data_IF_237019842044
#
_entry.id   IF_237019842044
#
_cell.length_a   1.000
_cell.length_b   1.000
_cell.length_c   1.000
_cell.angle_alpha   90.00
_cell.angle_beta   90.00
_cell.angle_gamma   90.00
#
_symmetry.space_group_name_H-M   'P 1'
#
loop_
_entity.id
_entity.type
_entity.pdbx_description
1 polymer ?
#
# COMPACT_ATOMS: atom_id res chain seq x y z
N UNK A 1 -15.48 -44.31 -40.29
CA UNK A 1 -15.01 -43.97 -38.67
C UNK A 1 -15.90 -41.98 -38.85
N UNK A 2 -16.66 -41.77 -38.86
CA UNK A 2 -17.14 -39.96 -38.97
C UNK A 2 -17.29 -40.41 -37.35
N UNK A 3 -16.14 -39.24 -36.98
CA UNK A 3 -16.48 -38.45 -35.61
C UNK A 3 -17.68 -37.65 -35.51
N UNK A 4 -18.53 -38.16 -34.95
CA UNK A 4 -19.28 -36.79 -34.69
C UNK A 4 -19.50 -35.59 -34.55
N UNK A 5 -20.41 -34.93 -35.81
CA UNK A 5 -20.06 -33.57 -35.96
C UNK A 5 -20.10 -32.64 -34.73
N UNK A 6 -20.70 -33.08 -33.71
CA UNK A 6 -21.32 -32.97 -32.59
C UNK A 6 -20.62 -33.13 -31.74
N UNK A 7 -19.83 -33.66 -31.40
CA UNK A 7 -18.34 -34.03 -30.64
C UNK A 7 -17.23 -32.79 -31.03
N UNK A 8 -17.19 -32.80 -32.52
CA UNK A 8 -15.91 -31.53 -32.70
C UNK A 8 -16.60 -30.30 -32.33
N UNK A 9 -17.77 -30.39 -32.58
CA UNK A 9 -17.79 -28.81 -32.26
C UNK A 9 -18.16 -28.40 -30.69
N UNK A 10 -18.25 -29.56 -29.80
CA UNK A 10 -18.40 -29.25 -28.55
C UNK A 10 -16.89 -29.25 -28.02
N UNK A 11 -15.77 -29.83 -28.46
CA UNK A 11 -14.61 -29.95 -28.10
C UNK A 11 -14.54 -28.12 -28.31
N UNK A 12 -14.23 -27.67 -29.82
CA UNK A 12 -13.91 -26.56 -29.97
C UNK A 12 -14.81 -25.31 -29.07
N UNK A 13 -15.79 -25.55 -28.73
CA UNK A 13 -16.68 -24.81 -27.40
C UNK A 13 -15.98 -24.33 -26.53
N UNK A 14 -15.60 -25.95 -25.58
CA UNK A 14 -14.66 -26.12 -24.63
C UNK A 14 -13.40 -25.04 -24.77
N UNK A 15 -12.67 -25.23 -25.70
CA UNK A 15 -11.50 -24.82 -26.12
C UNK A 15 -11.68 -22.90 -26.22
N UNK A 16 -12.78 -22.32 -26.52
CA UNK A 16 -12.86 -21.30 -26.75
C UNK A 16 -13.38 -20.39 -25.28
N UNK A 17 -14.31 -21.24 -25.09
CA UNK A 17 -14.60 -20.56 -23.43
C UNK A 17 -13.57 -20.78 -22.84
N UNK A 18 -12.29 -21.91 -22.81
CA UNK A 18 -11.04 -21.93 -21.66
C UNK A 18 -9.92 -20.48 -21.88
N UNK A 19 -9.90 -20.14 -23.42
CA UNK A 19 -9.19 -18.87 -23.72
C UNK A 19 -9.82 -17.86 -23.05
N UNK A 20 -10.92 -17.67 -23.33
CA UNK A 20 -11.91 -16.34 -22.87
C UNK A 20 -11.59 -16.48 -21.05
N UNK A 21 -11.75 -16.95 -20.99
CA UNK A 21 -11.41 -17.26 -18.93
C UNK A 21 -9.93 -17.16 -18.81
N UNK A 22 -9.13 -17.77 -19.51
CA UNK A 22 -7.60 -17.33 -19.83
C UNK A 22 -7.36 -15.42 -19.75
N UNK A 23 -7.66 -15.06 -20.75
CA UNK A 23 -7.60 -13.95 -21.22
C UNK A 23 -8.33 -12.81 -20.30
N UNK A 24 -9.53 -13.27 -19.88
CA UNK A 24 -9.93 -12.76 -18.50
C UNK A 24 -9.51 -12.50 -17.64
N UNK A 25 -8.95 -13.48 -17.25
CA UNK A 25 -7.52 -13.45 -16.21
C UNK A 25 -7.00 -12.96 -16.27
N UNK A 26 -6.24 -13.17 -17.09
CA UNK A 26 -4.91 -11.73 -17.54
C UNK A 26 -5.11 -10.60 -17.23
N UNK A 27 -6.18 -10.19 -18.01
CA UNK A 27 -6.66 -9.04 -17.86
C UNK A 27 -7.28 -8.29 -16.54
N UNK A 28 -7.87 -9.45 -15.67
CA UNK A 28 -8.19 -9.46 -14.41
C UNK A 28 -6.80 -8.86 -13.77
N UNK A 29 -5.94 -9.82 -13.97
CA UNK A 29 -4.57 -9.63 -13.11
C UNK A 29 -4.13 -8.25 -13.36
N UNK A 30 -4.05 -7.75 -14.76
CA UNK A 30 -3.28 -7.32 -15.25
C UNK A 30 -3.60 -5.34 -14.91
N UNK A 31 -5.41 -5.09 -14.73
CA UNK A 31 -6.13 -4.13 -13.64
C UNK A 31 -5.90 -4.54 -12.21
N UNK A 32 -5.86 -5.47 -11.74
CA UNK A 32 -5.45 -5.54 -10.36
C UNK A 32 -4.15 -5.11 -9.90
N UNK A 33 -3.35 -5.27 -10.76
CA UNK A 33 -1.84 -4.50 -10.58
C UNK A 33 -1.88 -3.18 -10.49
N UNK A 34 -2.53 -2.38 -11.93
CA UNK A 34 -2.72 -0.93 -12.06
C UNK A 34 -3.52 -0.78 -10.98
N UNK A 35 -4.29 -1.18 -10.92
CA UNK A 35 -5.07 -0.51 -9.53
C UNK A 35 -4.03 -0.38 -8.41
N UNK A 36 -3.39 -1.55 -7.89
CA UNK A 36 -2.66 -1.57 -6.76
C UNK A 36 -1.16 -0.47 -6.99
N UNK A 37 -0.87 -0.24 -8.24
CA UNK A 37 0.17 0.97 -8.67
C UNK A 37 -0.59 2.43 -8.32
N UNK A 38 -2.04 2.32 -8.94
CA UNK A 38 -2.84 3.39 -8.43
C UNK A 38 -3.08 4.05 -6.97
N UNK A 39 -3.35 3.02 -6.37
CA UNK A 39 -3.38 3.55 -4.66
C UNK A 39 -2.49 3.49 -4.54
N UNK A 40 -1.04 2.46 -4.73
CA UNK A 40 0.30 3.07 -4.15
C UNK A 40 0.71 4.24 -4.23
N UNK A 41 0.56 4.77 -5.57
CA UNK A 41 1.08 6.09 -6.23
C UNK A 41 0.19 7.13 -5.66
N UNK A 42 -0.91 7.05 -4.96
CA UNK A 42 -1.65 8.28 -4.76
C UNK A 42 -1.16 8.51 -2.89
N UNK A 43 -0.83 7.31 -2.72
CA UNK A 43 -0.41 7.27 -1.55
C UNK A 43 0.97 8.23 -1.10
N UNK A 44 1.50 7.36 -2.11
CA UNK A 44 3.12 8.35 -2.26
C UNK A 44 2.92 9.52 -2.57
N UNK A 45 2.15 10.08 -3.47
CA UNK A 45 2.15 11.53 -3.90
C UNK A 45 1.69 12.35 -2.78
N UNK A 46 0.83 11.71 -1.66
CA UNK A 46 0.40 11.94 -0.65
C UNK A 46 1.09 12.43 0.44
N UNK A 47 2.12 11.48 0.48
CA UNK A 47 3.30 11.60 1.50
C UNK A 47 4.62 12.52 0.71
N UNK A 48 5.07 12.59 -0.40
CA UNK A 48 5.72 13.58 -1.29
C UNK A 48 4.90 14.97 -0.91
N UNK A 49 3.28 15.22 -1.20
CA UNK A 49 2.80 16.39 -1.18
C UNK A 49 2.84 17.26 0.54
N UNK A 50 2.76 16.34 1.47
CA UNK A 50 2.75 16.19 2.95
C UNK A 50 3.85 16.94 3.48
N UNK A 51 5.07 16.04 2.73
CA UNK A 51 6.56 16.55 3.42
C UNK A 51 6.70 17.45 2.79
N UNK A 52 6.62 18.30 1.10
CA UNK A 52 6.87 19.39 0.56
C UNK A 52 6.11 20.53 1.12
N UNK A 53 4.51 20.37 1.93
CA UNK A 53 4.27 21.20 2.41
C UNK A 53 4.45 21.38 3.54
N UNK A 54 4.74 20.52 4.34
CA UNK A 54 5.88 20.61 5.60
C UNK A 54 7.44 21.61 5.89
N UNK A 55 7.90 21.40 4.68
CA UNK A 55 8.99 22.01 4.22
C UNK A 55 8.66 23.94 4.26
N UNK A 56 7.61 23.74 3.11
CA UNK A 56 7.47 25.73 2.72
C UNK A 56 6.38 25.95 3.70
N UNK A 57 5.36 25.62 4.33
CA UNK A 57 4.83 26.20 5.24
C UNK A 57 4.80 25.88 6.19
N UNK A 58 5.39 24.84 7.35
CA UNK A 58 5.52 24.62 8.75
C UNK A 58 6.79 24.50 9.32
N UNK A 59 8.55 24.54 8.55
CA UNK A 59 9.71 24.11 8.87
C UNK A 59 9.83 25.57 9.81
N UNK A 60 9.58 26.84 9.61
CA UNK A 60 10.09 28.52 10.65
C UNK A 60 8.59 28.61 11.17
N UNK A 61 7.88 28.23 11.29
CA UNK A 61 6.77 28.29 12.04
C UNK A 61 6.42 28.18 13.56
N UNK A 62 5.64 28.05 14.43
CA UNK A 62 5.33 28.25 16.16
C UNK A 62 5.25 26.69 15.83
N UNK A 63 5.98 25.99 16.79
CA UNK A 63 5.80 24.98 17.30
C UNK A 63 4.06 23.89 17.32
N UNK A 64 3.07 24.60 17.25
CA UNK A 64 2.00 24.38 17.34
C UNK A 64 1.79 24.10 15.81
N UNK A 65 2.15 24.81 14.96
CA UNK A 65 2.02 25.22 13.16
C UNK A 65 2.62 24.03 12.81
N UNK A 66 3.64 23.54 13.43
CA UNK A 66 4.94 22.76 13.09
C UNK A 66 4.33 21.11 13.28
N UNK A 67 3.44 20.77 14.42
CA UNK A 67 3.09 19.84 14.31
C UNK A 67 1.76 19.48 14.08
N UNK A 68 1.41 20.14 13.28
CA UNK A 68 -0.16 20.22 12.15
C UNK A 68 0.97 19.05 10.76
N UNK A 69 1.60 19.78 10.81
CA UNK A 69 2.41 19.40 9.77
C UNK A 69 3.04 18.24 9.40
N UNK A 70 3.56 17.58 10.79
CA UNK A 70 3.71 16.10 11.40
C UNK A 70 2.84 15.36 11.02
N UNK A 71 1.38 15.75 11.55
CA UNK A 71 0.10 15.01 11.90
C UNK A 71 -0.32 14.72 10.37
N UNK A 72 -0.37 15.93 9.75
CA UNK A 72 -0.56 15.94 8.49
C UNK A 72 0.15 14.40 7.73
N UNK A 73 1.78 14.57 7.76
CA UNK A 73 2.69 13.28 7.32
C UNK A 73 2.17 11.93 7.29
N UNK A 74 1.87 11.80 9.09
CA UNK A 74 1.70 10.38 9.39
C UNK A 74 0.35 10.49 9.35
N UNK A 75 -0.37 11.03 8.74
CA UNK A 75 -1.89 10.61 8.41
C UNK A 75 -1.73 9.96 6.88
N UNK A 76 -0.94 10.43 6.22
CA UNK A 76 -0.80 9.72 4.65
C UNK A 76 0.03 8.76 4.96
N UNK A 77 1.20 8.74 5.96
CA UNK A 77 1.81 7.03 6.44
C UNK A 77 0.62 6.52 6.32
N UNK A 78 -0.06 6.40 7.30
CA UNK A 78 -1.68 5.99 7.96
C UNK A 78 -1.73 5.13 7.50
N UNK A 79 -2.47 5.95 5.59
CA UNK A 79 -3.65 5.63 5.00
C UNK A 79 -2.29 4.56 3.86
N UNK A 80 -1.01 4.21 4.08
CA UNK A 80 -0.60 3.83 3.02
C UNK A 80 -0.28 2.18 3.90
N UNK A 81 0.19 2.72 5.53
CA UNK A 81 -0.05 1.28 5.64
C UNK A 81 -1.19 0.70 5.97
N UNK A 82 -2.36 1.42 6.19
CA UNK A 82 -3.86 0.55 5.97
C UNK A 82 -4.00 -0.10 4.83
N UNK A 83 -3.39 0.89 2.90
CA UNK A 83 -3.56 -0.10 2.17
C UNK A 83 -2.85 -1.85 2.15
N UNK A 84 -1.48 -1.62 2.68
CA UNK A 84 -0.77 -3.07 2.94
C UNK A 84 -0.95 -3.82 3.74
N UNK A 85 -1.64 -3.35 5.10
CA UNK A 85 -2.45 -4.23 6.36
C UNK A 85 -3.40 -5.13 5.84
N UNK A 86 -4.49 -4.08 5.39
CA UNK A 86 -5.96 -4.89 4.32
C UNK A 86 -5.20 -5.20 2.99
N UNK A 87 -4.40 -5.37 2.47
CA UNK A 87 -3.78 -6.41 1.51
C UNK A 87 -4.74 -5.66 0.19
N UNK A 88 -4.68 -4.15 -0.05
CA UNK A 88 -5.50 -3.41 -1.15
C UNK A 88 -4.06 -3.59 -2.00
N UNK A 89 -2.92 -3.50 -1.09
CA UNK A 89 -1.54 -3.76 -2.15
C UNK A 89 -1.34 -5.04 -2.03
N UNK A 90 -1.35 -5.90 -2.59
CA UNK A 90 -0.78 -7.23 -2.47
C UNK A 90 0.12 -7.89 -3.15
N UNK A 91 0.71 -6.94 -4.30
CA UNK A 91 1.83 -7.22 -4.63
C UNK A 91 3.53 -7.04 -3.75
N UNK A 92 3.67 -8.53 -3.38
CA UNK A 92 4.50 -8.11 -1.97
C UNK A 92 5.77 -7.12 -2.88
N UNK A 93 6.48 -6.85 -4.33
CA UNK A 93 7.25 -5.45 -4.75
C UNK A 93 6.62 -4.14 -4.54
N UNK A 94 5.67 -4.28 -4.46
CA UNK A 94 4.97 -2.63 -4.40
C UNK A 94 4.50 -2.58 -2.83
N UNK A 95 4.58 -3.23 -2.26
CA UNK A 95 4.52 -3.05 -0.32
C UNK A 95 5.55 -3.80 0.29
N UNK A 96 6.83 -3.86 -0.23
CA UNK A 96 7.90 -4.08 0.30
C UNK A 96 9.14 -2.90 -0.03
N UNK A 97 8.69 -1.76 -1.14
CA UNK A 97 9.09 -0.53 -1.10
C UNK A 97 9.21 0.18 -0.61
N UNK A 98 8.42 0.65 0.34
CA UNK A 98 8.34 1.67 1.68
C UNK A 98 9.04 0.42 2.80
N UNK A 99 9.34 -0.48 3.09
CA UNK A 99 9.97 -0.86 4.61
C UNK A 99 11.15 -0.01 5.07
N UNK A 100 12.11 -0.01 4.75
CA UNK A 100 13.19 0.72 5.07
C UNK A 100 12.62 2.50 6.02
N UNK A 101 11.57 3.01 4.32
CA UNK A 101 11.15 4.14 5.15
C UNK A 101 10.13 4.04 6.34
N UNK A 102 9.39 3.11 6.45
CA UNK A 102 8.54 2.69 7.47
C UNK A 102 9.17 2.72 8.78
N UNK A 103 10.68 1.85 9.29
CA UNK A 103 11.38 1.70 9.95
C UNK A 103 12.01 3.20 10.26
N UNK A 104 12.32 4.12 9.16
CA UNK A 104 13.11 4.84 9.61
C UNK A 104 11.80 6.30 10.46
N UNK A 105 10.85 6.00 9.54
CA UNK A 105 9.70 7.11 10.17
C UNK A 105 8.90 6.89 11.43
N UNK A 106 9.69 5.23 11.73
CA UNK A 106 8.85 4.92 12.82
C UNK A 106 10.09 5.20 13.76
N UNK A 107 11.38 5.02 13.93
CA UNK A 107 12.48 5.41 14.68
C UNK A 107 12.85 6.66 14.99
N UNK A 108 12.97 7.51 14.06
CA UNK A 108 13.46 8.61 14.01
C UNK A 108 12.72 9.49 13.73
N UNK A 109 11.76 9.79 13.33
CA UNK A 109 10.35 10.92 13.43
C UNK A 109 9.58 10.46 14.61
N UNK A 110 8.71 9.11 14.51
CA UNK A 110 7.81 9.33 15.15
C UNK A 110 8.04 8.99 16.79
N UNK A 111 8.66 8.08 17.49
CA UNK A 111 9.00 7.87 18.46
C UNK A 111 9.89 9.44 18.97
N UNK A 112 10.28 10.67 18.24
CA UNK A 112 11.05 12.04 18.35
C UNK A 112 9.71 12.95 18.82
N UNK A 113 8.80 12.84 17.74
CA UNK A 113 8.02 13.86 17.67
C UNK A 113 6.88 13.86 18.39
N UNK A 114 6.31 12.59 18.66
CA UNK A 114 4.84 12.32 19.86
C UNK A 114 5.77 12.55 20.93
N UNK A 115 4.63 12.60 21.50
CA UNK A 115 4.66 12.48 23.37
C UNK A 115 4.31 10.59 23.81
N UNK A 116 5.23 10.84 24.74
CA UNK A 116 4.92 9.10 25.28
C UNK A 116 3.76 8.56 25.42
N UNK A 117 2.48 9.58 25.97
CA UNK A 117 1.48 8.96 26.11
C UNK A 117 0.61 8.73 24.46
N UNK A 118 0.77 9.61 23.28
CA UNK A 118 0.37 9.53 21.92
C UNK A 118 0.91 7.89 21.66
N UNK A 119 2.35 8.20 21.78
CA UNK A 119 3.15 6.67 21.42
C UNK A 119 1.92 5.48 22.32
N UNK A 120 1.99 5.30 23.46
CA UNK A 120 1.17 4.67 24.00
C UNK A 120 -0.27 4.55 23.85
N UNK A 121 -1.06 4.89 23.18
CA UNK A 121 -1.84 5.54 22.93
C UNK A 121 -2.58 4.36 21.19
N UNK A 122 -2.90 3.34 22.19
CA UNK A 122 -3.18 2.07 20.44
C UNK A 122 -3.70 2.98 19.37
N UNK A 123 -4.51 3.91 19.21
CA UNK A 123 -5.56 4.02 18.42
C UNK A 123 -4.67 5.05 17.46
N UNK A 124 -3.98 5.83 17.98
CA UNK A 124 -2.71 6.92 17.25
C UNK A 124 -1.78 6.02 16.24
N UNK A 125 -2.25 6.12 15.08
CA UNK A 125 -1.80 5.84 13.65
C UNK A 125 -1.70 4.02 13.59
N UNK A 126 -2.62 3.35 14.22
CA UNK A 126 -2.77 1.75 14.36
C UNK A 126 -2.14 1.54 12.94
N UNK A 127 -2.77 1.65 11.94
CA UNK A 127 -1.85 0.79 10.79
C UNK A 127 -0.81 0.73 10.60
N UNK A 128 0.05 2.68 10.88
CA UNK A 128 1.61 2.06 11.10
C UNK A 128 2.05 1.77 11.90
N UNK A 129 1.90 1.35 12.98
CA UNK A 129 2.60 0.94 14.10
C UNK A 129 2.41 -0.65 13.95
N UNK A 130 0.89 -1.29 12.98
CA UNK A 130 0.93 -2.64 12.89
C UNK A 130 2.18 -3.02 11.60
N UNK A 131 2.11 -1.97 10.94
CA UNK A 131 2.60 -2.53 9.46
C UNK A 131 4.39 -2.52 10.24
N UNK A 132 5.10 -1.26 10.81
CA UNK A 132 6.05 -1.90 11.92
C UNK A 132 6.67 -2.84 12.29
N UNK A 133 5.46 -3.28 13.15
CA UNK A 133 5.79 -4.87 13.71
C UNK A 133 5.77 -5.85 12.68
N UNK A 134 5.40 -5.68 11.70
CA UNK A 134 5.07 -6.85 10.90
C UNK A 134 6.60 -6.82 9.98
N UNK A 135 7.27 -5.92 9.81
CA UNK A 135 8.41 -5.85 9.15
C UNK A 135 9.52 -5.88 9.97
N UNK A 136 9.36 -5.27 11.00
CA UNK A 136 10.85 -5.29 12.22
C UNK A 136 10.27 -7.55 12.80
N UNK A 137 9.30 -8.06 12.40
CA UNK A 137 9.35 -9.75 12.83
C UNK A 137 9.59 -10.75 12.24
N UNK A 138 9.92 -9.97 10.44
CA UNK A 138 10.30 -10.66 9.38
C UNK A 138 11.82 -11.05 9.51
N UNK A 139 12.54 -11.87 9.16
CA UNK A 139 14.11 -12.38 9.94
C UNK A 139 14.58 -11.31 8.86
N UNK A 140 15.39 -10.63 8.90
CA UNK A 140 16.45 -9.94 7.49
C UNK A 140 16.93 -11.09 6.86
N UNK A 141 16.66 -10.97 5.72
CA UNK A 141 17.39 -11.97 4.45
C UNK A 141 18.56 -10.84 4.08
#
# INVERSE_FOLDING_TARGET
MSWDISLIVAVLAVVFVGIGLFLNWRVLNDNNTTRQLQLFNDAFENILESELNFYEHYINKDPMTKMCGVYALFNSIEKLAFFVNEKFIKNENIASYFKDSIVIWYKEVYLKQFSQEEIDDPKNFEEFKKLYQSIKSQPQK
#
